data_IF_979654692081
#
_entry.id   IF_979654692081
#
_cell.length_a   1.000
_cell.length_b   1.000
_cell.length_c   1.000
_cell.angle_alpha   90.00
_cell.angle_beta   90.00
_cell.angle_gamma   90.00
#
_symmetry.space_group_name_H-M   'P 1'
#
loop_
_entity.id
_entity.type
_entity.pdbx_description
1 polymer ?
#
# COMPACT_ATOMS: atom_id res chain seq x y z
N UNK A 1 -26.11 -31.38 54.47
CA UNK A 1 -25.33 -29.77 54.02
C UNK A 1 -24.95 -30.92 52.84
N UNK A 2 -25.18 -30.43 51.44
CA UNK A 2 -25.11 -30.63 49.97
C UNK A 2 -24.17 -29.49 49.97
N UNK A 3 -22.88 -29.86 49.28
CA UNK A 3 -21.45 -28.77 48.56
C UNK A 3 -22.43 -28.70 46.98
N UNK A 4 -22.25 -27.12 46.99
CA UNK A 4 -22.96 -27.26 45.38
C UNK A 4 -21.30 -26.77 44.37
N UNK A 5 -22.03 -27.79 43.40
CA UNK A 5 -20.56 -27.55 42.44
C UNK A 5 -20.98 -26.68 41.67
N UNK A 6 -20.30 -25.86 41.31
CA UNK A 6 -20.51 -24.04 40.91
C UNK A 6 -20.12 -24.71 39.05
N UNK A 7 -20.91 -25.13 38.44
CA UNK A 7 -20.70 -25.40 37.06
C UNK A 7 -19.31 -23.80 36.62
N UNK A 8 -18.67 -23.69 36.24
CA UNK A 8 -18.16 -22.88 35.25
C UNK A 8 -18.77 -22.89 33.52
N UNK A 9 -19.51 -21.87 33.54
CA UNK A 9 -20.10 -21.63 32.42
C UNK A 9 -18.95 -21.00 31.63
N UNK A 10 -18.12 -21.54 30.64
CA UNK A 10 -16.95 -20.98 29.84
C UNK A 10 -18.05 -20.43 28.79
N UNK A 11 -18.02 -19.08 28.85
CA UNK A 11 -18.48 -18.65 27.44
C UNK A 11 -17.63 -18.41 26.08
N UNK A 12 -17.80 -19.35 25.68
CA UNK A 12 -17.64 -19.43 24.18
C UNK A 12 -17.66 -17.92 23.49
N UNK A 13 -16.76 -16.91 23.43
CA UNK A 13 -16.88 -15.82 22.67
C UNK A 13 -16.98 -16.21 21.19
N UNK A 14 -18.45 -16.19 20.62
CA UNK A 14 -18.63 -16.80 19.18
C UNK A 14 -17.26 -15.29 18.35
N UNK A 15 -16.15 -16.11 17.94
CA UNK A 15 -15.20 -15.42 17.48
C UNK A 15 -16.13 -15.04 15.95
N UNK A 16 -16.40 -14.17 16.01
CA UNK A 16 -16.91 -13.40 14.26
C UNK A 16 -15.80 -14.05 12.86
N UNK A 17 -16.76 -14.71 12.11
CA UNK A 17 -16.02 -15.03 11.05
C UNK A 17 -15.37 -14.03 10.65
N UNK A 18 -14.12 -14.56 10.12
CA UNK A 18 -13.45 -13.59 8.90
C UNK A 18 -13.97 -12.77 7.86
N UNK A 19 -14.29 -11.71 7.76
CA UNK A 19 -14.62 -10.65 6.81
C UNK A 19 -13.05 -10.60 5.85
N UNK A 20 -12.81 -11.12 4.92
CA UNK A 20 -11.80 -10.55 4.51
C UNK A 20 -12.26 -9.44 3.10
N UNK A 21 -13.26 -9.37 3.01
CA UNK A 21 -13.97 -8.08 2.07
C UNK A 21 -13.06 -7.49 2.53
N UNK A 22 -12.90 -7.18 3.88
CA UNK A 22 -12.75 -5.83 4.65
C UNK A 22 -11.14 -4.80 3.84
N UNK A 23 -10.35 -5.66 3.30
CA UNK A 23 -9.09 -5.60 3.08
C UNK A 23 -9.24 -5.69 1.46
N UNK A 24 -9.78 -6.88 0.96
CA UNK A 24 -9.69 -7.14 -0.62
C UNK A 24 -11.07 -7.29 -1.47
N UNK A 25 -11.60 -6.15 -1.35
CA UNK A 25 -12.77 -6.49 -2.42
C UNK A 25 -12.25 -6.97 -3.55
N UNK A 26 -13.45 -7.65 -3.92
CA UNK A 26 -13.62 -8.98 -5.17
C UNK A 26 -14.62 -8.92 -5.78
N UNK A 27 -15.19 -7.58 -6.16
CA UNK A 27 -16.67 -8.44 -7.36
C UNK A 27 -15.97 -8.31 -8.64
N UNK A 28 -16.98 -8.74 -9.37
CA UNK A 28 -16.55 -8.91 -10.64
C UNK A 28 -16.32 -7.65 -11.31
N UNK A 29 -15.93 -7.61 -12.10
CA UNK A 29 -15.06 -6.08 -13.00
C UNK A 29 -14.83 -5.19 -12.00
N UNK A 30 -14.25 -5.69 -10.23
CA UNK A 30 -13.24 -4.77 -9.94
C UNK A 30 -11.83 -5.01 -10.49
N UNK A 31 -11.22 -3.79 -10.64
CA UNK A 31 -9.97 -4.03 -11.30
C UNK A 31 -8.47 -3.33 -10.15
N UNK A 32 -7.38 -3.32 -10.51
CA UNK A 32 -6.33 -2.17 -9.77
C UNK A 32 -4.96 -2.31 -10.40
N UNK A 33 -4.33 -1.44 -10.94
CA UNK A 33 -3.64 -0.58 -11.80
C UNK A 33 -2.23 -0.28 -10.74
N UNK A 34 -0.77 -1.27 -11.50
CA UNK A 34 0.18 -1.32 -10.18
C UNK A 34 1.65 -0.59 -11.45
N UNK A 35 2.07 0.19 -10.79
CA UNK A 35 3.23 0.40 -11.38
C UNK A 35 4.15 -0.60 -10.59
N UNK A 36 5.27 -1.37 -11.71
CA UNK A 36 6.56 -2.40 -11.10
C UNK A 36 7.41 -1.83 -11.28
N UNK A 37 8.52 -1.82 -10.26
CA UNK A 37 9.97 -1.38 -11.06
C UNK A 37 11.02 -2.38 -9.90
N UNK A 38 11.75 -3.17 -10.48
CA UNK A 38 13.15 -3.70 -10.36
C UNK A 38 14.42 -3.15 -10.18
N UNK A 39 15.33 -3.25 -9.46
CA UNK A 39 16.60 -2.06 -9.94
C UNK A 39 17.55 -3.51 -10.97
N UNK A 40 17.94 -4.80 -11.02
CA UNK A 40 18.35 -5.41 -12.27
C UNK A 40 17.75 -5.99 -13.18
N UNK A 41 16.58 -5.60 -13.57
CA UNK A 41 15.86 -5.06 -14.64
C UNK A 41 15.06 -3.55 -14.86
N UNK A 42 15.89 -2.86 -15.53
CA UNK A 42 15.45 -1.43 -15.40
C UNK A 42 14.57 -1.18 -16.22
N UNK A 43 13.69 -2.21 -17.03
CA UNK A 43 12.27 -1.98 -17.32
C UNK A 43 11.47 -2.02 -16.23
N UNK A 44 10.12 -0.84 -15.88
CA UNK A 44 9.60 -0.69 -15.55
C UNK A 44 8.44 -0.85 -15.87
N UNK A 45 7.35 -1.38 -15.52
CA UNK A 45 6.20 -1.92 -16.05
C UNK A 45 5.16 -1.93 -15.36
N UNK A 46 3.57 -1.34 -16.05
CA UNK A 46 2.48 -1.14 -15.64
C UNK A 46 2.02 -2.52 -15.88
N UNK A 47 1.33 -3.08 -14.47
CA UNK A 47 0.54 -4.06 -14.24
C UNK A 47 -1.03 -3.54 -14.11
N UNK A 48 -2.09 -4.40 -15.13
CA UNK A 48 -3.61 -4.14 -14.82
C UNK A 48 -3.71 -5.28 -14.19
N UNK A 49 -4.61 -5.82 -13.31
CA UNK A 49 -5.49 -6.83 -12.77
C UNK A 49 -6.65 -6.56 -12.26
N UNK A 50 -7.53 -7.39 -13.06
CA UNK A 50 -8.74 -7.11 -13.30
C UNK A 50 -9.13 -8.64 -12.60
N UNK A 51 -10.32 -8.30 -11.98
CA UNK A 51 -11.76 -9.71 -11.93
C UNK A 51 -12.17 -10.14 -12.77
N UNK A 52 -12.48 -10.81 -13.31
CA UNK A 52 -13.11 -11.40 -14.33
C UNK A 52 -14.56 -11.89 -14.13
N UNK A 53 -14.66 -12.72 -12.95
CA UNK A 53 -15.29 -13.23 -12.20
C UNK A 53 -15.64 -13.70 -11.04
N UNK A 54 -16.51 -14.29 -10.43
CA UNK A 54 -16.33 -14.55 -8.98
C UNK A 54 -17.90 -16.18 -8.79
N UNK A 55 -17.21 -16.91 -8.38
CA UNK A 55 -18.25 -17.62 -7.69
C UNK A 55 -19.56 -17.35 -7.20
N UNK A 56 -20.18 -17.94 -7.33
CA UNK A 56 -21.65 -18.17 -6.77
C UNK A 56 -21.56 -17.82 -5.11
N UNK A 57 -20.71 -18.58 -4.40
CA UNK A 57 -20.54 -18.32 -2.66
C UNK A 57 -19.44 -17.52 -2.56
N UNK A 58 -18.32 -16.79 -3.64
CA UNK A 58 -17.52 -15.81 -3.27
C UNK A 58 -15.96 -16.91 -2.67
N UNK A 59 -15.97 -17.90 -2.98
CA UNK A 59 -14.78 -18.78 -2.79
C UNK A 59 -13.93 -19.01 -3.64
N UNK A 60 -14.04 -18.11 -5.16
CA UNK A 60 -12.81 -18.18 -6.18
C UNK A 60 -13.32 -17.51 -7.34
N UNK A 61 -12.44 -16.64 -7.75
CA UNK A 61 -12.07 -15.52 -8.74
C UNK A 61 -11.44 -15.63 -9.92
N UNK A 62 -11.83 -15.52 -11.13
CA UNK A 62 -10.63 -15.14 -12.04
C UNK A 62 -10.16 -13.67 -12.36
N UNK A 63 -8.65 -13.88 -12.62
CA UNK A 63 -7.92 -12.87 -13.07
C UNK A 63 -7.01 -12.49 -14.24
N UNK A 64 -7.62 -11.34 -14.81
CA UNK A 64 -6.71 -11.04 -15.76
C UNK A 64 -5.55 -10.38 -15.18
N UNK A 65 -4.18 -10.28 -16.30
CA UNK A 65 -2.91 -9.24 -15.88
C UNK A 65 -3.01 -9.20 -17.35
N UNK A 66 -3.06 -7.34 -17.12
CA UNK A 66 -2.35 -6.38 -18.57
C UNK A 66 -1.03 -6.00 -18.32
N UNK A 67 0.12 -6.39 -19.19
CA UNK A 67 1.53 -5.14 -18.79
C UNK A 67 1.28 -4.10 -20.25
N UNK A 68 1.57 -3.10 -19.53
CA UNK A 68 2.02 -2.07 -20.08
C UNK A 68 3.10 -1.62 -20.22
N UNK A 69 3.75 -2.24 -21.55
CA UNK A 69 5.77 -2.21 -21.55
C UNK A 69 5.95 -3.49 -21.93
N UNK A 70 7.29 -3.41 -21.83
CA UNK A 70 7.78 -4.78 -22.69
C UNK A 70 8.40 -5.35 -21.38
N UNK A 71 8.23 -6.22 -20.61
CA UNK A 71 8.43 -7.31 -19.72
C UNK A 71 9.27 -8.34 -20.16
N UNK A 72 10.17 -8.28 -19.43
CA UNK A 72 11.48 -9.70 -19.62
C UNK A 72 10.33 -11.13 -19.92
N UNK A 73 10.48 -11.73 -20.88
CA UNK A 73 10.05 -13.25 -21.33
C UNK A 73 9.65 -14.27 -19.97
N UNK A 74 10.55 -14.13 -19.05
CA UNK A 74 10.91 -14.57 -17.74
C UNK A 74 9.24 -14.38 -16.82
N UNK A 75 9.24 -13.25 -16.98
CA UNK A 75 8.28 -12.68 -15.97
C UNK A 75 6.78 -12.75 -16.45
N UNK A 76 6.37 -13.15 -17.91
CA UNK A 76 5.04 -13.38 -18.74
C UNK A 76 4.60 -14.44 -18.09
N UNK A 77 5.60 -15.84 -18.12
CA UNK A 77 4.86 -17.19 -17.62
C UNK A 77 4.38 -17.52 -15.86
N UNK A 78 4.88 -16.71 -15.06
CA UNK A 78 4.16 -16.76 -13.87
C UNK A 78 2.59 -15.70 -13.39
N UNK A 79 1.93 -14.98 -14.78
CA UNK A 79 1.01 -14.16 -13.86
C UNK A 79 -0.59 -14.68 -14.90
N UNK A 80 0.03 -15.99 -15.27
CA UNK A 80 -1.66 -16.48 -15.44
C UNK A 80 -1.83 -17.58 -15.26
N UNK A 81 -2.27 -16.91 -13.75
CA UNK A 81 -3.10 -18.01 -12.38
C UNK A 81 -4.04 -17.31 -11.84
N UNK A 82 -5.17 -18.97 -11.96
CA UNK A 82 -6.68 -18.55 -11.19
C UNK A 82 -6.60 -18.56 -9.29
N UNK A 83 -7.16 -18.05 -8.84
CA UNK A 83 -6.55 -17.62 -7.48
C UNK A 83 -7.66 -18.32 -6.81
N UNK A 84 -7.36 -18.88 -5.61
CA UNK A 84 -8.28 -19.58 -4.44
C UNK A 84 -8.78 -18.82 -3.19
N UNK A 85 -10.14 -18.81 -3.15
CA UNK A 85 -10.21 -18.93 -1.64
C UNK A 85 -9.94 -20.88 -1.14
N UNK A 86 -8.92 -20.45 0.08
CA UNK A 86 -8.36 -21.63 0.83
C UNK A 86 -9.47 -22.10 1.53
N UNK A 87 -10.35 -21.49 2.34
CA UNK A 87 -11.45 -21.97 2.86
C UNK A 87 -12.83 -20.90 3.49
N UNK A 88 -13.82 -21.92 3.98
CA UNK A 88 -14.66 -20.87 4.21
C UNK A 88 -14.85 -20.09 5.50
N UNK A 89 -13.65 -19.64 5.77
CA UNK A 89 -13.16 -18.32 6.62
C UNK A 89 -12.28 -17.15 5.99
N UNK A 90 -12.61 -17.62 4.69
CA UNK A 90 -11.63 -16.84 3.18
C UNK A 90 -10.63 -16.55 3.35
N UNK A 91 -9.63 -17.64 3.80
CA UNK A 91 -8.29 -17.15 4.19
C UNK A 91 -8.01 -17.60 2.85
N UNK A 92 -7.20 -16.24 1.80
CA UNK A 92 -6.74 -15.95 0.73
C UNK A 92 -5.58 -17.21 0.32
N UNK A 93 -5.44 -17.79 -0.62
CA UNK A 93 -4.20 -18.25 -0.95
C UNK A 93 -4.27 -19.12 -2.40
N UNK A 94 -3.65 -18.79 -3.07
CA UNK A 94 -2.83 -19.42 -4.28
C UNK A 94 -3.83 -20.39 -5.18
N UNK A 95 -2.89 -20.38 -6.62
CA UNK A 95 -3.34 -20.71 -7.87
C UNK A 95 -2.73 -22.43 -7.33
N UNK A 96 -3.89 -23.14 -7.94
CA UNK A 96 -3.57 -24.91 -8.13
C UNK A 96 -2.34 -25.32 -8.83
N UNK A 97 -2.12 -24.22 -9.58
CA UNK A 97 -1.19 -24.74 -10.98
C UNK A 97 0.05 -23.76 -11.10
N UNK A 98 1.67 -24.26 -10.98
CA UNK A 98 2.49 -24.55 -11.62
C UNK A 98 3.97 -24.43 -11.12
N UNK A 99 4.79 -24.83 -11.91
CA UNK A 99 5.96 -25.12 -11.20
C UNK A 99 7.05 -24.05 -11.28
N UNK A 100 7.61 -23.17 -11.23
CA UNK A 100 8.18 -22.15 -11.14
C UNK A 100 7.69 -20.51 -9.88
N UNK A 101 8.40 -20.83 -8.68
CA UNK A 101 8.80 -19.65 -7.92
C UNK A 101 7.23 -18.81 -7.34
N UNK A 102 6.30 -19.60 -6.99
CA UNK A 102 5.25 -19.57 -5.85
C UNK A 102 5.41 -18.19 -4.75
N UNK A 103 5.51 -17.21 -5.47
CA UNK A 103 5.27 -15.96 -4.09
C UNK A 103 4.24 -15.75 -3.99
N UNK A 104 3.20 -16.40 -3.69
CA UNK A 104 1.45 -15.82 -3.80
C UNK A 104 1.16 -15.81 -2.58
N UNK A 105 0.99 -14.62 -1.60
CA UNK A 105 0.45 -13.71 -1.02
C UNK A 105 -0.85 -14.80 -0.43
N UNK A 106 0.03 -14.91 0.85
CA UNK A 106 -1.09 -15.29 2.53
C UNK A 106 -0.78 -14.58 3.35
N UNK A 107 -2.50 -13.56 3.37
CA UNK A 107 -2.77 -12.80 4.16
C UNK A 107 -4.29 -13.50 4.81
N UNK A 108 -3.84 -13.51 6.37
CA UNK A 108 -4.58 -13.46 7.59
C UNK A 108 -5.03 -12.41 7.81
N UNK A 109 -5.77 -12.06 7.94
CA UNK A 109 -6.45 -10.46 8.21
C UNK A 109 -7.25 -10.20 9.47
N UNK A 110 -7.59 -11.35 10.25
CA UNK A 110 -8.15 -10.87 11.77
C UNK A 110 -6.52 -11.21 12.66
N UNK A 111 -5.55 -10.08 12.42
CA UNK A 111 -4.12 -10.25 13.02
C UNK A 111 -3.96 -9.17 13.79
N UNK A 112 -3.10 -9.49 15.28
CA UNK A 112 -2.43 -8.27 15.96
C UNK A 112 -1.24 -8.08 15.76
N UNK A 113 -0.47 -6.84 15.79
CA UNK A 113 0.99 -6.43 15.84
C UNK A 113 1.63 -7.40 16.41
N UNK A 114 2.50 -7.72 15.80
CA UNK A 114 4.14 -9.01 16.74
C UNK A 114 3.37 -10.50 16.19
N UNK A 115 2.17 -10.65 15.65
CA UNK A 115 1.74 -11.99 15.18
C UNK A 115 2.76 -12.35 14.37
N UNK A 116 3.08 -14.13 14.20
CA UNK A 116 3.50 -14.90 13.44
C UNK A 116 2.73 -15.63 13.33
N UNK A 117 2.58 -16.03 11.62
CA UNK A 117 1.91 -17.37 10.46
C UNK A 117 2.78 -17.87 10.26
N UNK A 118 2.41 -19.43 9.84
CA UNK A 118 3.46 -19.88 8.77
C UNK A 118 2.43 -19.68 7.39
N UNK A 119 3.15 -19.80 6.38
CA UNK A 119 2.86 -19.54 5.05
C UNK A 119 2.62 -20.60 3.86
N UNK A 120 3.95 -21.37 4.50
CA UNK A 120 3.83 -22.83 3.34
C UNK A 120 4.85 -23.38 4.12
N UNK A 121 4.89 -25.02 3.81
CA UNK A 121 6.18 -25.92 4.05
C UNK A 121 6.60 -26.28 2.44
N UNK A 122 7.65 -25.93 2.13
CA UNK A 122 8.32 -26.47 0.94
C UNK A 122 9.28 -27.66 0.76
N UNK A 123 9.06 -28.70 2.48
CA UNK A 123 9.92 -29.49 2.32
C UNK A 123 11.63 -29.45 2.65
N UNK A 124 11.41 -28.15 2.92
CA UNK A 124 13.24 -27.60 3.49
C UNK A 124 13.27 -26.44 4.69
N UNK A 125 11.86 -25.81 5.02
CA UNK A 125 11.63 -24.94 5.66
C UNK A 125 10.20 -24.58 5.62
N UNK A 126 10.17 -23.51 6.43
CA UNK A 126 8.35 -22.55 6.74
C UNK A 126 8.70 -21.54 6.29
N UNK A 127 7.84 -20.66 5.31
CA UNK A 127 7.88 -19.25 4.84
C UNK A 127 6.98 -18.32 6.21
N UNK A 128 7.31 -17.79 7.01
CA UNK A 128 6.65 -17.10 7.37
C UNK A 128 5.89 -15.86 7.04
N UNK A 129 4.93 -15.37 7.65
CA UNK A 129 4.87 -13.75 7.70
C UNK A 129 4.66 -12.97 9.35
N UNK A 130 5.04 -11.92 9.73
CA UNK A 130 4.81 -10.76 10.77
C UNK A 130 4.12 -9.79 10.52
N UNK A 131 3.20 -9.63 11.21
CA UNK A 131 2.40 -8.53 11.36
C UNK A 131 3.32 -7.24 11.57
N UNK A 132 3.73 -6.31 10.85
CA UNK A 132 4.45 -5.41 11.14
C UNK A 132 4.00 -3.95 12.22
N UNK A 133 2.80 -3.27 11.48
CA UNK A 133 2.27 -2.29 12.06
C UNK A 133 0.82 -2.41 11.77
N UNK A 134 -0.20 -1.54 12.64
CA UNK A 134 -1.25 -1.50 11.78
C UNK A 134 -1.50 -0.01 12.88
N UNK A 135 -1.83 0.91 11.59
CA UNK A 135 -2.45 2.39 11.71
C UNK A 135 -3.21 3.11 10.47
N UNK A 136 -3.77 3.80 10.67
CA UNK A 136 -4.48 4.96 10.02
C UNK A 136 -3.31 5.83 9.28
N UNK A 137 -4.13 5.86 8.08
CA UNK A 137 -3.49 6.22 7.11
C UNK A 137 -4.34 7.20 5.95
N UNK A 138 -4.14 8.02 5.13
CA UNK A 138 -4.87 8.34 4.25
C UNK A 138 -4.50 7.81 2.73
N UNK A 139 -5.39 7.07 2.16
CA UNK A 139 -5.34 6.14 0.64
C UNK A 139 -6.39 6.98 -0.57
N UNK A 140 -6.41 7.41 -1.41
CA UNK A 140 -6.63 8.14 -2.10
C UNK A 140 -7.61 8.88 -1.56
N UNK A 141 -7.30 9.98 -0.61
CA UNK A 141 -7.92 10.74 0.00
C UNK A 141 -9.27 10.35 1.08
N UNK A 142 -8.94 9.25 1.10
CA UNK A 142 -9.57 8.54 2.56
C UNK A 142 -8.99 7.94 3.29
N UNK A 143 -9.57 8.53 4.46
CA UNK A 143 -9.02 7.71 5.89
C UNK A 143 -9.33 6.28 6.04
N UNK A 144 -8.24 5.33 5.75
CA UNK A 144 -8.28 3.94 6.32
C UNK A 144 -7.10 3.39 7.59
N UNK A 145 -7.44 2.24 7.31
CA UNK A 145 -6.45 1.44 8.18
C UNK A 145 -5.17 0.83 7.34
N UNK A 146 -4.24 0.61 7.69
CA UNK A 146 -3.21 0.08 7.09
C UNK A 146 -2.63 -1.09 8.05
N UNK A 147 -2.27 -2.05 7.09
CA UNK A 147 -1.84 -3.44 7.83
C UNK A 147 -0.53 -3.51 6.95
N UNK A 148 0.73 -3.54 7.56
CA UNK A 148 1.76 -3.63 7.13
C UNK A 148 2.52 -5.46 7.48
N UNK A 149 3.10 -6.19 6.70
CA UNK A 149 3.02 -7.58 6.40
C UNK A 149 4.44 -8.05 5.96
N UNK A 150 5.84 -8.47 6.88
CA UNK A 150 6.83 -8.71 6.51
C UNK A 150 7.02 -10.21 5.98
N UNK A 151 7.31 -10.60 4.97
CA UNK A 151 7.71 -12.08 4.48
C UNK A 151 8.88 -12.58 4.68
N UNK A 152 9.27 -13.75 5.18
CA UNK A 152 10.21 -14.23 5.59
C UNK A 152 10.47 -15.72 5.51
N UNK A 153 11.69 -15.86 4.48
CA UNK A 153 12.35 -17.55 4.66
C UNK A 153 12.91 -17.90 6.09
N UNK A 154 12.90 -19.54 5.97
CA UNK A 154 13.51 -20.04 7.40
C UNK A 154 15.01 -20.02 7.13
N UNK A 155 15.62 -20.64 5.93
CA UNK A 155 16.77 -20.41 5.82
C UNK A 155 17.74 -19.60 5.88
N UNK A 156 17.46 -19.04 6.70
CA UNK A 156 19.02 -18.14 7.48
C UNK A 156 19.97 -18.46 8.32
N UNK A 157 21.15 -18.41 8.35
CA UNK A 157 22.28 -18.69 9.28
C UNK A 157 22.62 -17.81 9.93
N UNK A 158 22.62 -16.78 9.73
CA UNK A 158 22.87 -15.53 9.96
C UNK A 158 21.72 -14.31 11.09
N UNK A 159 20.40 -14.97 10.82
CA UNK A 159 19.14 -14.17 11.73
C UNK A 159 18.26 -15.22 11.70
N UNK A 160 19.22 -15.72 13.43
CA UNK A 160 18.16 -17.28 13.72
C UNK A 160 16.73 -16.57 14.80
N UNK A 161 16.12 -15.52 14.83
CA UNK A 161 14.70 -14.94 15.02
C UNK A 161 14.08 -14.76 14.30
N UNK A 162 14.41 -14.37 13.33
CA UNK A 162 13.76 -13.54 12.16
C UNK A 162 13.49 -14.40 10.64
N UNK A 163 14.51 -15.09 10.44
CA UNK A 163 14.92 -15.38 8.73
C UNK A 163 15.33 -14.47 8.05
N UNK A 164 15.61 -15.23 6.68
CA UNK A 164 15.75 -14.24 5.59
C UNK A 164 14.57 -13.30 4.67
N UNK A 165 14.64 -12.08 4.84
CA UNK A 165 13.40 -11.00 4.40
C UNK A 165 12.97 -11.10 3.42
N UNK A 166 11.98 -11.71 2.62
CA UNK A 166 11.64 -11.46 1.21
C UNK A 166 11.01 -10.37 0.81
N UNK A 167 9.83 -10.22 1.04
CA UNK A 167 9.09 -8.89 0.81
C UNK A 167 8.40 -8.09 1.84
N UNK A 168 7.87 -6.93 2.04
CA UNK A 168 6.64 -6.86 2.59
C UNK A 168 5.36 -6.45 1.85
N UNK A 169 4.24 -6.57 2.58
CA UNK A 169 3.02 -6.00 1.74
C UNK A 169 2.39 -4.64 2.94
N UNK A 170 1.80 -3.70 2.27
CA UNK A 170 1.37 -2.58 2.50
C UNK A 170 -0.05 -2.93 2.23
N UNK A 171 -0.80 -3.15 3.15
CA UNK A 171 -2.64 -3.32 2.76
C UNK A 171 -3.62 -2.11 3.46
N UNK A 172 -4.14 -1.76 2.48
CA UNK A 172 -5.14 -0.83 2.73
C UNK A 172 -6.60 -0.87 3.34
N UNK A 173 -7.56 -0.90 3.87
CA UNK A 173 -8.75 -1.65 4.66
C UNK A 173 -10.11 -1.06 3.39
N UNK A 174 -10.23 -1.47 2.70
CA UNK A 174 -11.48 -1.84 1.53
C UNK A 174 -10.54 -1.62 0.59
N UNK A 175 -9.54 -1.51 0.04
CA UNK A 175 -8.54 -1.32 -1.42
C UNK A 175 -8.00 -2.54 -1.63
N UNK A 176 -7.08 -2.71 -0.64
CA UNK A 176 -6.31 -3.76 -0.71
C UNK A 176 -4.39 -4.04 -0.92
N UNK A 177 -4.11 -4.21 -1.34
CA UNK A 177 -2.51 -4.38 -1.56
C UNK A 177 -2.33 -2.80 -2.32
N UNK A 178 -1.54 -1.79 -1.70
CA UNK A 178 -1.30 -0.35 -1.98
C UNK A 178 -0.11 -0.76 -2.27
N UNK A 179 1.21 -1.97 -1.58
CA UNK A 179 2.44 -1.60 -2.01
C UNK A 179 3.12 -2.76 -1.38
N UNK A 180 3.97 -2.93 -2.19
CA UNK A 180 5.01 -3.77 -1.81
C UNK A 180 6.68 -3.56 -1.98
N UNK A 181 7.24 -4.14 -1.01
CA UNK A 181 9.06 -3.55 -1.32
C UNK A 181 9.71 -4.88 -1.35
N UNK A 182 10.44 -5.45 -2.27
CA UNK A 182 11.22 -6.71 -2.29
C UNK A 182 12.43 -6.57 -1.28
N UNK A 183 13.59 -7.93 -1.19
CA UNK A 183 15.00 -7.86 -0.93
C UNK A 183 15.90 -6.96 -1.38
N UNK A 184 15.43 -6.71 -2.98
CA UNK A 184 16.32 -6.11 -3.49
C UNK A 184 16.13 -4.55 -3.49
N UNK A 185 15.36 -4.12 -3.20
CA UNK A 185 14.56 -2.44 -3.25
C UNK A 185 13.62 -2.83 -4.90
N UNK A 186 13.72 -3.72 -5.11
CA UNK A 186 11.99 -4.36 -5.87
C UNK A 186 10.97 -3.19 -5.54
N UNK A 187 10.18 -2.37 -6.19
CA UNK A 187 8.65 -2.15 -5.78
C UNK A 187 7.44 -2.78 -6.61
N UNK A 188 6.50 -2.96 -5.97
CA UNK A 188 5.35 -2.24 -6.19
C UNK A 188 4.27 -1.24 -5.90
N UNK A 189 3.60 -0.42 -5.97
CA UNK A 189 2.63 0.43 -5.99
C UNK A 189 1.76 0.47 -6.66
N UNK A 190 0.40 0.93 -6.03
CA UNK A 190 -0.97 1.01 -6.58
C UNK A 190 -1.00 2.77 -7.28
N UNK A 191 -1.55 2.57 -8.38
CA UNK A 191 -1.97 3.58 -9.36
C UNK A 191 -3.31 4.02 -8.67
N UNK A 192 -4.20 3.28 -8.92
CA UNK A 192 -5.55 3.28 -9.17
C UNK A 192 -6.05 2.10 -9.14
N UNK A 193 -7.62 2.11 -8.74
CA UNK A 193 -8.41 1.26 -8.55
C UNK A 193 -9.92 1.22 -9.28
N UNK A 194 -10.80 0.03 -9.46
CA UNK A 194 -11.77 -0.08 -9.68
C UNK A 194 -12.37 -0.88 -8.68
N UNK A 195 -13.45 -0.35 -7.55
CA UNK A 195 -13.77 -1.38 -6.24
C UNK A 195 -15.26 -0.98 -6.41
N UNK A 196 -16.40 -1.68 -6.76
CA UNK A 196 -17.82 -2.22 -6.56
C UNK A 196 -18.13 -0.32 -7.31
N UNK A 197 -17.86 -0.58 -8.78
CA UNK A 197 -17.99 0.40 -10.10
C UNK A 197 -16.89 2.18 -9.33
N UNK A 198 -16.59 2.48 -8.66
CA UNK A 198 -16.06 3.60 -8.29
C UNK A 198 -14.52 3.58 -8.30
N UNK A 199 -14.09 4.58 -8.94
CA UNK A 199 -12.79 5.22 -9.32
C UNK A 199 -11.64 5.23 -8.10
N UNK A 200 -10.97 5.11 -8.10
CA UNK A 200 -9.61 5.58 -7.19
C UNK A 200 -8.49 5.86 -7.67
N UNK A 201 -7.85 6.88 -7.38
CA UNK A 201 -6.54 7.37 -7.39
C UNK A 201 -6.04 8.45 -8.84
N UNK A 202 -5.30 8.19 -9.91
CA UNK A 202 -4.94 9.09 -11.09
C UNK A 202 -5.88 8.93 -11.89
N UNK A 203 -7.12 9.84 -11.59
CA UNK A 203 -8.68 9.94 -11.69
C UNK A 203 -9.41 9.35 -12.57
N UNK A 204 -8.66 8.65 -13.40
CA UNK A 204 -9.51 6.94 -14.58
C UNK A 204 -8.13 6.85 -15.08
N UNK A 205 -7.70 5.37 -14.45
CA UNK A 205 -6.86 5.14 -15.48
C UNK A 205 -7.77 3.65 -16.74
N UNK A 206 -8.94 3.20 -15.51
CA UNK A 206 -9.71 1.78 -15.97
C UNK A 206 -10.59 2.40 -16.74
N UNK A 207 -11.00 3.39 -17.40
CA UNK A 207 -11.75 3.57 -18.51
C UNK A 207 -11.57 2.72 -19.81
N UNK A 208 -12.12 1.69 -20.09
CA UNK A 208 -11.77 0.75 -21.26
C UNK A 208 -11.82 1.76 -22.65
N UNK A 209 -12.82 3.13 -22.34
CA UNK A 209 -12.69 3.70 -23.70
C UNK A 209 -12.33 5.21 -23.99
N UNK A 210 -11.53 5.36 -23.18
CA UNK A 210 -10.04 6.63 -23.02
C UNK A 210 -8.72 5.93 -23.24
N UNK A 211 -8.21 5.46 -24.10
CA UNK A 211 -7.11 4.79 -24.41
C UNK A 211 -6.11 6.46 -25.16
N UNK A 212 -6.36 7.39 -24.32
CA UNK A 212 -5.50 8.56 -23.96
C UNK A 212 -5.55 9.52 -22.81
N UNK A 213 -5.00 8.83 -21.97
CA UNK A 213 -5.05 9.37 -20.39
C UNK A 213 -3.01 9.24 -20.80
N UNK A 214 -2.52 10.06 -20.91
CA UNK A 214 -1.22 10.64 -20.02
C UNK A 214 -1.28 10.76 -18.78
N UNK A 215 -1.02 8.91 -18.37
CA UNK A 215 -0.84 10.02 -16.61
C UNK A 215 0.18 10.97 -16.75
N UNK A 216 0.66 11.52 -16.06
CA UNK A 216 1.65 12.86 -15.71
C UNK A 216 2.69 11.53 -15.74
N UNK A 217 3.39 12.17 -16.69
CA UNK A 217 4.39 11.19 -16.83
C UNK A 217 6.22 11.95 -15.78
N UNK A 218 5.58 12.98 -15.31
CA UNK A 218 6.67 13.91 -14.02
C UNK A 218 5.84 14.14 -12.85
N UNK A 219 6.24 14.44 -11.73
CA UNK A 219 6.12 14.85 -10.64
C UNK A 219 5.39 16.28 -11.17
N UNK A 220 4.10 16.39 -10.61
CA UNK A 220 3.21 17.82 -10.56
C UNK A 220 3.48 18.36 -8.99
N UNK A 221 3.75 19.42 -9.31
CA UNK A 221 3.71 20.47 -7.61
C UNK A 221 2.13 21.36 -7.75
N UNK A 222 0.68 21.09 -7.16
CA UNK A 222 -0.37 22.07 -6.98
C UNK A 222 -0.15 22.72 -6.47
N UNK A 223 -1.05 24.02 -6.24
CA UNK A 223 -0.96 25.02 -5.70
C UNK A 223 -1.60 24.81 -3.90
N UNK A 224 -0.71 25.02 -2.79
CA UNK A 224 -1.06 24.41 -1.35
C UNK A 224 -2.51 25.37 -1.21
N UNK A 225 -3.37 24.79 -0.76
CA UNK A 225 -4.82 24.96 -0.12
C UNK A 225 -5.31 25.00 1.24
N UNK A 226 -5.48 25.57 2.10
CA UNK A 226 -5.85 26.66 2.00
C UNK A 226 -5.27 27.86 1.27
N UNK A 227 -4.78 28.78 0.77
CA UNK A 227 -3.65 29.95 0.68
C UNK A 227 -3.88 31.29 -0.02
N UNK A 228 -4.20 32.34 0.85
CA UNK A 228 -3.34 32.23 2.41
C UNK A 228 -4.37 31.39 3.39
N UNK A 229 -4.14 31.06 4.40
CA UNK A 229 -4.19 30.62 5.28
C UNK A 229 -4.11 30.74 6.79
N UNK A 230 -4.84 30.10 7.56
CA UNK A 230 -4.50 31.43 9.07
C UNK A 230 -4.72 30.15 10.48
N UNK A 231 -4.41 28.52 9.93
CA UNK A 231 -4.53 27.56 11.15
C UNK A 231 -3.83 26.27 10.33
N UNK A 232 -4.17 25.85 9.14
CA UNK A 232 -3.34 25.25 8.60
C UNK A 232 -3.36 25.07 7.13
N UNK A 233 -2.34 24.78 6.37
CA UNK A 233 -2.67 24.52 4.53
C UNK A 233 -2.38 23.08 4.28
N UNK A 234 -2.30 22.96 2.72
CA UNK A 234 -1.79 21.96 2.28
C UNK A 234 -1.30 22.05 1.67
N UNK A 235 0.05 20.72 1.56
CA UNK A 235 0.63 21.13 0.09
C UNK A 235 0.31 19.48 -0.72
N UNK A 236 -0.45 20.19 -1.72
CA UNK A 236 -0.47 18.74 -2.97
C UNK A 236 0.53 18.40 -3.85
N UNK A 237 0.58 17.53 -3.97
CA UNK A 237 1.67 17.00 -5.32
C UNK A 237 1.02 15.79 -5.76
N UNK A 238 1.47 15.48 -7.19
CA UNK A 238 0.91 14.26 -7.52
C UNK A 238 2.70 13.26 -8.15
N UNK A 239 2.66 12.26 -7.76
CA UNK A 239 4.15 10.93 -8.06
C UNK A 239 3.49 10.49 -9.19
N UNK A 240 4.67 10.18 -10.30
CA UNK A 240 4.38 9.46 -11.61
C UNK A 240 4.81 8.14 -11.28
N UNK A 241 5.68 8.09 -10.25
CA UNK A 241 6.20 6.53 -10.12
C UNK A 241 6.41 6.66 -8.46
N UNK A 242 6.64 5.81 -7.87
CA UNK A 242 7.39 6.11 -6.24
C UNK A 242 8.52 6.49 -6.14
N UNK A 243 8.76 7.38 -5.24
CA UNK A 243 10.28 8.32 -5.05
C UNK A 243 10.10 8.44 -3.29
N UNK A 244 11.52 8.21 -2.82
CA UNK A 244 11.91 9.15 -1.94
C UNK A 244 11.55 10.52 -1.61
N UNK A 245 10.92 10.92 -0.51
CA UNK A 245 10.83 12.08 -0.72
C UNK A 245 11.30 12.95 0.85
N UNK A 246 11.30 14.52 0.68
CA UNK A 246 11.79 15.06 1.92
C UNK A 246 11.18 16.27 1.55
N UNK A 247 10.51 16.82 3.04
CA UNK A 247 9.13 17.67 2.68
C UNK A 247 9.34 18.69 3.94
N UNK A 248 9.95 20.09 3.70
CA UNK A 248 10.69 20.84 4.46
C UNK A 248 10.01 22.23 4.02
N UNK A 249 9.85 23.07 5.04
CA UNK A 249 9.38 24.35 5.28
C UNK A 249 10.18 25.68 5.59
N UNK A 250 10.47 26.08 4.88
CA UNK A 250 11.95 27.81 5.06
C UNK A 250 10.81 29.02 5.69
N UNK A 251 11.25 29.75 6.00
CA UNK A 251 11.10 31.34 6.01
C UNK A 251 11.40 32.02 4.71
N UNK A 252 10.90 33.30 4.98
CA UNK A 252 11.71 34.08 3.78
C UNK A 252 13.12 34.21 3.74
N UNK A 253 14.06 34.08 4.39
CA UNK A 253 15.38 34.26 4.70
C UNK A 253 15.87 33.28 4.27
N UNK A 254 15.44 31.90 4.21
CA UNK A 254 16.01 30.84 3.51
C UNK A 254 16.17 29.61 4.90
N UNK A 255 16.28 30.26 5.82
CA UNK A 255 15.95 29.24 7.19
C UNK A 255 15.02 28.28 7.64
N UNK A 256 15.13 26.74 7.32
CA UNK A 256 14.00 25.62 7.57
C UNK A 256 13.95 26.14 9.21
N UNK A 257 12.54 26.15 8.96
CA UNK A 257 11.47 25.93 10.06
C UNK A 257 11.24 24.88 10.53
N UNK A 258 10.00 23.87 9.29
CA UNK A 258 9.40 22.76 9.86
C UNK A 258 10.48 22.11 8.72
N UNK A 259 10.36 20.45 9.56
CA UNK A 259 10.71 19.00 8.47
C UNK A 259 9.30 18.58 8.70
N UNK A 260 8.27 18.33 7.47
CA UNK A 260 7.48 17.89 7.36
C UNK A 260 7.66 16.22 7.01
N UNK A 261 8.41 15.91 6.38
CA UNK A 261 8.58 14.36 6.06
C UNK A 261 10.38 14.16 5.62
N UNK A 262 11.26 13.47 6.25
CA UNK A 262 12.28 12.83 6.38
C UNK A 262 12.55 11.90 5.43
N UNK A 263 13.33 11.78 4.32
CA UNK A 263 13.32 10.76 3.81
C UNK A 263 12.49 9.60 4.07
N UNK A 264 11.15 9.64 3.52
CA UNK A 264 9.63 8.47 3.56
C UNK A 264 9.65 8.35 1.95
N UNK A 265 9.36 7.26 1.74
CA UNK A 265 8.99 6.84 -0.06
C UNK A 265 7.45 6.83 0.02
N UNK A 266 7.13 7.23 -1.01
CA UNK A 266 6.01 7.45 -1.23
C UNK A 266 5.76 6.86 -2.49
N UNK A 267 4.18 6.22 -2.30
CA UNK A 267 3.42 5.51 -3.41
C UNK A 267 3.17 6.35 -5.45
N UNK A 268 3.57 6.15 -6.15
CA UNK A 268 2.42 7.25 -6.77
C UNK A 268 1.18 7.48 -6.79
N UNK A 269 0.76 8.51 -7.43
CA UNK A 269 -0.47 8.89 -6.85
C UNK A 269 -0.57 10.46 -6.65
N UNK A 270 -1.39 10.50 -5.99
CA UNK A 270 -1.90 11.80 -5.32
C UNK A 270 -1.32 11.84 -4.14
N UNK A 271 -0.70 13.18 -3.17
CA UNK A 271 -0.46 13.21 -2.15
C UNK A 271 -0.66 14.42 -1.61
N UNK A 272 -1.32 14.71 -0.42
CA UNK A 272 -1.48 15.65 0.39
C UNK A 272 -1.17 15.98 2.03
N UNK A 273 0.30 16.71 2.10
CA UNK A 273 0.46 17.25 3.50
C UNK A 273 0.37 18.36 4.37
N UNK A 274 -0.25 18.28 5.37
CA UNK A 274 -0.63 19.09 5.85
C UNK A 274 0.57 20.11 7.06
N UNK A 275 0.20 21.08 6.85
CA UNK A 275 1.11 22.02 7.94
C UNK A 275 0.08 22.85 8.67
N UNK A 276 0.88 23.10 10.02
CA UNK A 276 -0.28 23.77 11.15
C UNK A 276 0.10 24.68 11.45
N UNK A 277 1.22 25.16 10.88
CA UNK A 277 1.69 26.93 11.16
C UNK A 277 2.50 26.69 12.13
N UNK A 278 3.63 25.46 12.73
CA UNK A 278 4.46 25.23 13.76
C UNK A 278 6.04 25.03 13.29
N UNK A 279 6.76 25.58 13.73
CA UNK A 279 8.10 24.91 13.42
C UNK A 279 8.61 23.59 14.29
N UNK A 280 10.15 22.87 14.00
CA UNK A 280 10.43 21.89 14.75
C UNK A 280 10.20 21.75 15.96
N UNK A 281 10.41 23.08 17.05
CA UNK A 281 9.91 23.07 18.27
C UNK A 281 8.76 23.52 18.83
N UNK A 282 7.39 22.70 17.56
CA UNK A 282 6.50 22.76 17.63
C UNK A 282 5.30 24.12 18.48
N UNK A 283 6.29 25.26 18.35
CA UNK A 283 5.81 26.68 18.22
C UNK A 283 5.22 27.18 17.06
N UNK A 284 4.14 28.01 17.25
CA UNK A 284 3.84 28.67 15.78
C UNK A 284 4.23 29.76 15.69
N UNK A 285 4.60 29.73 14.12
CA UNK A 285 5.34 30.66 13.13
C UNK A 285 4.71 32.12 13.09
N UNK A 286 5.60 33.29 13.03
CA UNK A 286 4.58 34.40 12.61
C UNK A 286 3.90 34.55 11.26
N UNK A 287 2.90 35.36 11.10
CA UNK A 287 2.25 35.57 10.05
C UNK A 287 3.08 36.04 8.75
N UNK A 288 2.92 35.96 7.68
CA UNK A 288 3.86 36.12 6.80
C UNK A 288 4.15 35.03 5.37
N UNK A 289 5.60 35.30 4.52
CA UNK A 289 5.44 34.31 3.73
C UNK A 289 6.37 32.57 3.87
N UNK A 290 6.50 32.09 3.36
CA UNK A 290 7.02 31.04 4.05
C UNK A 290 6.88 30.41 2.18
N UNK A 291 7.99 29.22 2.66
CA UNK A 291 8.40 28.45 1.11
C UNK A 291 8.69 27.18 1.64
N UNK A 292 7.53 26.34 0.86
CA UNK A 292 7.67 24.61 1.24
C UNK A 292 8.90 24.17 -0.56
N UNK A 293 9.28 22.86 -0.01
CA UNK A 293 10.49 22.56 -0.43
C UNK A 293 10.10 20.86 -0.81
N UNK A 294 9.88 20.38 -1.82
CA UNK A 294 9.84 18.83 -1.86
C UNK A 294 11.26 18.64 -2.44
N UNK A 295 11.96 17.25 -1.87
CA UNK A 295 12.83 16.74 -2.94
C UNK A 295 12.17 15.76 -3.25
N UNK A 296 12.71 15.33 -4.27
CA UNK A 296 12.38 14.27 -4.42
C UNK A 296 14.33 13.14 -4.94
N UNK A 297 14.38 12.21 -5.06
CA UNK A 297 15.54 11.49 -5.70
C UNK A 297 16.07 12.15 -6.50
N UNK A 298 15.72 12.87 -8.00
CA UNK A 298 16.23 13.78 -8.87
C UNK A 298 15.96 15.20 -8.86
N UNK A 299 15.38 15.24 -8.38
CA UNK A 299 15.00 17.25 -8.54
C UNK A 299 13.90 17.88 -7.27
N UNK A 300 14.01 19.05 -6.99
CA UNK A 300 12.96 19.70 -5.97
C UNK A 300 12.20 20.31 -6.75
N UNK A 301 10.89 20.39 -5.82
CA UNK A 301 9.96 21.16 -6.33
C UNK A 301 9.77 22.28 -5.14
N UNK A 302 9.45 23.54 -5.61
CA UNK A 302 8.96 24.64 -4.31
C UNK A 302 7.92 25.58 -4.58
N UNK A 303 6.90 25.43 -3.89
CA UNK A 303 5.73 26.44 -3.53
C UNK A 303 5.94 27.49 -2.45
N UNK A 304 5.26 28.40 -3.05
CA UNK A 304 5.42 29.68 -2.13
C UNK A 304 3.81 30.09 -1.20
N UNK A 305 3.66 30.16 0.32
CA UNK A 305 2.03 30.35 1.09
C UNK A 305 2.19 31.00 1.87
N UNK A 306 1.39 31.54 2.31
CA UNK A 306 0.84 33.00 2.98
C UNK A 306 0.32 32.76 4.29
N UNK A 307 0.79 32.43 5.57
CA UNK A 307 0.35 32.84 7.01
C UNK A 307 -0.59 34.15 7.05
N UNK A 308 -1.83 34.08 7.68
CA UNK A 308 -2.26 35.47 7.84
C UNK A 308 -3.56 34.73 9.20
N UNK A 309 -2.83 35.49 10.63
CA UNK A 309 -3.95 35.21 11.69
C UNK A 309 -4.32 36.60 11.96
#
# INVERSE_FOLDING_TARGET
MVKAISLILLCFATIAAQDNLNYFPHNDGDMWEYYHWEPDAANTVRITVKIDSVTKDSTYFQREFKFIGTPDLDYIIGYQQNYCIADTNHNIFSSKYSYALIRDRTYKFNVNIGEKHVVRDLGGGFDYFYVWDIYPDTVFNKVTEILEIAYYAVEDTANAELGLFHYSDILAKGIGSIQRFGELGDFMTLLGAKINGKFYGVLAAIDPEKDSRKVPNKFVLEPSYPNPFNSQTYIRFLLFKPDLLSISIFDNRGQMIRNLVANKMFSAGEHRISWDCKNNFNQLVASGFYIYTIFTSEHSYSGKIQLIK
#
